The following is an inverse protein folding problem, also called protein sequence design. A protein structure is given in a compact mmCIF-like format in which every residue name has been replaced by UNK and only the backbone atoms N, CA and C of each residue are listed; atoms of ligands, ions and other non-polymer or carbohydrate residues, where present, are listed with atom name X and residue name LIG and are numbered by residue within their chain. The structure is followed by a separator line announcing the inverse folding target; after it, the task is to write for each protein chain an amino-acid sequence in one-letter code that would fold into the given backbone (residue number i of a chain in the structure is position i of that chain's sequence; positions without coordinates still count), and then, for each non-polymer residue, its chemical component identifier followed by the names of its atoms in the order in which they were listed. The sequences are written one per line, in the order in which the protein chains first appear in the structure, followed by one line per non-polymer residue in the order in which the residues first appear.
data_IF_035351007154
#
_entry.id   IF_035351007154
#
_cell.length_a   1.000
_cell.length_b   1.000
_cell.length_c   1.000
_cell.angle_alpha   90.00
_cell.angle_beta   90.00
_cell.angle_gamma   90.00
#
_symmetry.space_group_name_H-M   'P 1'
#
loop_
_entity.id
_entity.type
_entity.pdbx_description
1 polymer ?
#
# COMPACT_ATOMS: atom_id res chain seq x y z
N UNK A 1 -117.37 0.11 8.55
CA UNK A 1 -117.57 -1.81 9.17
C UNK A 1 -119.03 -1.73 8.28
N UNK A 2 -118.54 -2.94 7.50
CA UNK A 2 -119.02 -4.17 8.04
C UNK A 2 -117.79 -5.24 7.05
N UNK A 3 -117.21 -6.32 7.75
CA UNK A 3 -116.47 -7.14 7.62
C UNK A 3 -117.44 -8.17 6.25
N UNK A 4 -117.26 -9.14 5.52
CA UNK A 4 -117.15 -10.56 5.46
C UNK A 4 -116.40 -11.24 4.29
N UNK A 5 -115.72 -12.22 4.13
CA UNK A 5 -115.51 -13.72 3.58
C UNK A 5 -115.63 -13.68 1.84
N UNK A 6 -114.58 -14.26 1.45
CA UNK A 6 -114.04 -15.56 1.12
C UNK A 6 -115.24 -16.05 -0.30
N UNK A 7 -114.53 -16.46 -0.86
CA UNK A 7 -114.22 -17.77 -1.86
C UNK A 7 -113.55 -17.34 -3.28
N UNK A 8 -112.17 -17.92 -3.22
CA UNK A 8 -112.12 -19.71 -4.80
C UNK A 8 -112.15 -18.91 -6.20
N UNK A 9 -110.99 -18.98 -6.78
CA UNK A 9 -111.22 -20.00 -7.83
C UNK A 9 -109.43 -19.67 -8.45
N UNK A 10 -109.18 -21.06 -8.51
CA UNK A 10 -108.25 -21.67 -9.74
C UNK A 10 -107.22 -21.18 -10.42
N UNK A 11 -106.13 -21.52 -9.99
CA UNK A 11 -104.97 -21.85 -11.04
C UNK A 11 -105.33 -21.68 -12.53
N UNK A 12 -104.40 -21.22 -13.56
CA UNK A 12 -104.36 -22.04 -14.50
C UNK A 12 -102.81 -21.42 -15.23
N UNK A 13 -101.70 -22.21 -15.37
CA UNK A 13 -100.71 -21.55 -15.95
C UNK A 13 -100.47 -21.85 -17.28
N UNK A 14 -100.52 -21.19 -18.56
CA UNK A 14 -99.55 -21.34 -19.47
C UNK A 14 -99.52 -20.91 -21.02
N UNK A 15 -97.82 -19.89 -20.84
CA UNK A 15 -97.33 -19.79 -21.95
C UNK A 15 -98.26 -19.18 -23.23
N UNK A 16 -97.27 -18.32 -23.68
CA UNK A 16 -96.46 -17.98 -24.35
C UNK A 16 -96.09 -16.44 -24.81
N UNK A 17 -94.86 -16.20 -25.60
CA UNK A 17 -93.67 -16.91 -27.02
C UNK A 17 -93.04 -15.44 -26.47
N UNK A 18 -91.60 -15.68 -26.65
CA UNK A 18 -90.58 -14.83 -27.68
C UNK A 18 -90.46 -13.74 -27.47
N UNK A 19 -89.34 -12.76 -26.83
CA UNK A 19 -88.61 -11.95 -27.63
C UNK A 19 -86.66 -12.12 -27.27
N UNK A 20 -86.80 -12.60 -28.49
CA UNK A 20 -85.37 -13.24 -28.95
C UNK A 20 -84.71 -11.59 -29.27
N UNK A 21 -83.60 -10.83 -29.16
CA UNK A 21 -83.28 -10.13 -29.79
C UNK A 21 -81.69 -10.19 -30.20
N UNK A 22 -81.61 -10.86 -31.41
CA UNK A 22 -80.20 -11.17 -32.12
C UNK A 22 -79.11 -10.31 -31.61
N UNK A 23 -78.76 -10.56 -30.68
CA UNK A 23 -77.18 -10.39 -30.07
C UNK A 23 -76.51 -10.50 -31.15
N UNK A 24 -75.50 -9.31 -31.55
CA UNK A 24 -74.62 -9.02 -32.61
C UNK A 24 -73.56 -9.80 -31.83
N UNK A 25 -72.96 -10.91 -32.64
CA UNK A 25 -72.00 -11.98 -32.57
C UNK A 25 -70.57 -11.65 -32.51
N UNK A 26 -69.98 -10.65 -31.96
CA UNK A 26 -68.71 -10.12 -31.62
C UNK A 26 -67.59 -11.54 -31.75
N UNK A 27 -67.06 -11.68 -32.63
CA UNK A 27 -65.93 -12.74 -33.27
C UNK A 27 -65.58 -12.57 -31.99
N UNK A 28 -65.50 -13.70 -30.77
CA UNK A 28 -64.55 -13.50 -30.17
C UNK A 28 -62.86 -14.50 -31.23
N UNK A 29 -62.00 -13.30 -30.76
CA UNK A 29 -60.55 -13.62 -31.29
C UNK A 29 -60.27 -15.14 -29.96
N UNK A 30 -59.24 -15.99 -31.04
CA UNK A 30 -58.94 -16.68 -30.20
C UNK A 30 -57.96 -16.64 -29.15
N UNK A 31 -58.72 -16.63 -27.92
CA UNK A 31 -57.58 -16.05 -26.89
C UNK A 31 -56.29 -16.95 -27.12
N UNK A 32 -55.44 -17.05 -27.49
CA UNK A 32 -53.54 -17.70 -28.05
C UNK A 32 -53.44 -18.05 -26.07
N UNK A 33 -52.90 -19.92 -26.37
CA UNK A 33 -52.52 -20.73 -25.22
C UNK A 33 -51.65 -19.93 -24.28
N UNK A 34 -51.54 -18.82 -23.51
CA UNK A 34 -50.60 -17.85 -22.32
C UNK A 34 -49.25 -19.41 -21.72
N UNK A 35 -49.64 -19.87 -21.49
CA UNK A 35 -49.45 -21.22 -20.86
C UNK A 35 -48.04 -21.89 -22.16
N UNK A 36 -47.81 -21.89 -22.73
CA UNK A 36 -46.74 -22.70 -23.66
C UNK A 36 -45.33 -21.16 -24.22
N UNK A 37 -46.14 -20.22 -24.47
CA UNK A 37 -45.68 -18.82 -24.67
C UNK A 37 -45.15 -18.27 -23.02
N UNK A 38 -45.33 -18.63 -21.65
CA UNK A 38 -44.59 -18.36 -20.60
C UNK A 38 -43.53 -19.46 -20.29
N UNK A 39 -43.24 -20.52 -20.90
CA UNK A 39 -42.96 -21.79 -20.58
C UNK A 39 -41.27 -21.66 -21.46
N UNK A 40 -41.67 -21.05 -22.57
CA UNK A 40 -40.27 -20.78 -23.77
C UNK A 40 -40.31 -19.54 -23.16
N UNK A 41 -40.61 -18.49 -22.51
CA UNK A 41 -39.89 -17.19 -22.09
C UNK A 41 -38.94 -17.60 -20.76
N UNK A 42 -39.66 -18.51 -19.97
CA UNK A 42 -39.31 -19.10 -18.40
C UNK A 42 -37.81 -19.64 -19.11
N UNK A 43 -37.69 -20.80 -20.35
CA UNK A 43 -36.37 -21.02 -21.02
C UNK A 43 -35.29 -20.22 -21.51
N UNK A 44 -35.66 -19.08 -22.03
CA UNK A 44 -35.02 -18.25 -22.35
C UNK A 44 -34.35 -17.30 -21.39
N UNK A 45 -35.00 -16.95 -20.58
CA UNK A 45 -34.48 -16.26 -19.32
C UNK A 45 -33.83 -17.19 -18.52
N UNK A 46 -33.73 -18.55 -18.69
CA UNK A 46 -32.55 -19.29 -18.29
C UNK A 46 -31.41 -19.58 -18.63
N UNK A 47 -31.59 -19.59 -20.00
CA UNK A 47 -30.60 -19.67 -21.14
C UNK A 47 -29.86 -18.49 -20.97
N UNK A 48 -30.21 -16.94 -21.07
CA UNK A 48 -29.67 -15.91 -20.98
C UNK A 48 -28.92 -16.13 -19.77
N UNK A 49 -29.43 -16.23 -18.45
CA UNK A 49 -28.72 -16.54 -17.54
C UNK A 49 -27.54 -17.51 -17.39
N UNK A 50 -27.73 -18.49 -17.50
CA UNK A 50 -26.54 -19.85 -17.86
C UNK A 50 -25.78 -18.85 -18.91
N UNK A 51 -25.93 -17.70 -20.25
CA UNK A 51 -24.96 -17.07 -21.26
C UNK A 51 -23.99 -16.35 -19.99
N UNK A 52 -24.91 -15.43 -19.65
CA UNK A 52 -24.47 -14.92 -18.69
C UNK A 52 -23.34 -15.12 -17.30
N UNK A 53 -23.58 -16.12 -16.77
CA UNK A 53 -22.87 -16.98 -15.77
C UNK A 53 -21.23 -17.51 -16.62
N UNK A 54 -22.00 -18.13 -17.33
CA UNK A 54 -20.70 -18.56 -18.36
C UNK A 54 -19.83 -17.22 -18.39
N UNK A 55 -20.16 -16.31 -19.50
CA UNK A 55 -19.42 -14.93 -19.42
C UNK A 55 -18.52 -14.42 -17.82
N UNK A 56 -19.54 -14.30 -17.17
CA UNK A 56 -18.60 -14.30 -15.65
C UNK A 56 -17.63 -15.13 -15.56
N UNK A 57 -17.88 -16.64 -15.64
CA UNK A 57 -16.75 -17.45 -15.39
C UNK A 57 -15.77 -17.56 -15.86
N UNK A 58 -15.62 -16.72 -17.28
CA UNK A 58 -14.58 -17.00 -18.36
C UNK A 58 -13.64 -15.57 -17.99
N UNK A 59 -14.52 -14.85 -17.93
CA UNK A 59 -13.91 -13.53 -17.16
C UNK A 59 -13.12 -13.82 -15.69
N UNK A 60 -13.68 -14.64 -14.73
CA UNK A 60 -13.37 -14.43 -13.98
C UNK A 60 -11.65 -15.40 -14.22
N UNK A 61 -12.31 -16.13 -14.55
CA UNK A 61 -11.00 -17.48 -15.01
C UNK A 61 -9.64 -16.45 -16.07
N UNK A 62 -9.86 -15.57 -16.14
CA UNK A 62 -8.74 -14.65 -17.00
C UNK A 62 -8.33 -13.79 -16.25
N UNK A 63 -9.23 -13.19 -15.35
CA UNK A 63 -8.67 -11.97 -14.20
C UNK A 63 -8.14 -12.86 -13.20
N UNK A 64 -8.12 -14.18 -12.88
CA UNK A 64 -7.33 -15.07 -11.80
C UNK A 64 -6.22 -15.39 -13.06
N UNK A 65 -5.92 -15.80 -14.01
CA UNK A 65 -5.19 -15.93 -14.97
C UNK A 65 -4.32 -14.67 -15.25
N UNK A 66 -4.36 -13.44 -15.09
CA UNK A 66 -4.13 -12.49 -15.04
C UNK A 66 -3.74 -11.95 -14.16
N UNK A 67 -3.73 -11.99 -12.37
CA UNK A 67 -3.57 -11.68 -11.33
C UNK A 67 -2.49 -12.81 -10.74
N UNK A 68 -2.44 -13.92 -11.30
CA UNK A 68 -1.71 -14.86 -11.28
C UNK A 68 0.17 -14.90 -11.52
N UNK A 69 -0.31 -14.24 -12.88
CA UNK A 69 0.82 -13.44 -13.61
C UNK A 69 1.68 -12.62 -12.49
N UNK A 70 1.10 -12.21 -11.26
CA UNK A 70 1.18 -11.21 -10.96
C UNK A 70 1.46 -11.34 -9.18
N UNK A 71 0.86 -12.93 -8.93
CA UNK A 71 -0.05 -13.12 -7.68
C UNK A 71 0.93 -13.87 -7.11
N UNK A 72 1.56 -15.02 -7.53
CA UNK A 72 2.31 -16.03 -7.44
C UNK A 72 3.69 -15.95 -6.18
N UNK A 73 4.24 -14.52 -6.34
CA UNK A 73 5.55 -13.96 -5.90
C UNK A 73 5.30 -12.60 -5.10
N UNK A 74 3.67 -11.51 -5.67
CA UNK A 74 3.84 -10.41 -5.22
C UNK A 74 2.51 -10.29 -4.22
N UNK A 75 1.51 -11.27 -4.68
CA UNK A 75 0.26 -11.38 -3.75
C UNK A 75 0.13 -11.16 -2.35
N UNK A 76 0.77 -12.21 -1.80
CA UNK A 76 1.47 -11.99 -0.44
C UNK A 76 2.06 -11.07 -0.02
N UNK A 77 2.74 -10.01 -0.63
CA UNK A 77 3.64 -9.04 -0.27
C UNK A 77 3.04 -7.32 -0.46
N UNK A 78 2.03 -7.67 -0.98
CA UNK A 78 1.56 -5.56 -0.45
C UNK A 78 1.94 -5.19 0.95
N UNK A 79 2.74 -6.12 1.03
CA UNK A 79 3.45 -5.15 2.39
C UNK A 79 3.74 -3.61 2.13
N UNK A 80 2.91 -2.71 2.28
CA UNK A 80 2.99 -1.65 1.92
C UNK A 80 4.27 -1.01 2.83
N UNK A 81 5.60 -0.81 1.53
CA UNK A 81 6.97 -0.11 1.65
C UNK A 81 6.90 1.23 2.67
N UNK A 82 7.22 0.94 4.27
CA UNK A 82 6.91 1.23 5.11
C UNK A 82 8.43 1.84 5.75
N UNK A 83 9.11 3.27 5.16
CA UNK A 83 10.26 2.96 5.90
C UNK A 83 10.54 3.04 7.56
N UNK A 84 9.35 3.45 8.13
CA UNK A 84 9.51 2.86 9.43
C UNK A 84 10.25 1.50 9.74
N UNK A 85 9.27 0.69 9.26
CA UNK A 85 9.78 -0.26 9.59
C UNK A 85 11.00 -1.22 8.85
N UNK A 86 11.46 -0.45 7.83
CA UNK A 86 12.42 -0.94 7.50
C UNK A 86 13.75 -0.56 8.78
N UNK A 87 13.04 0.62 8.64
CA UNK A 87 14.72 1.24 9.92
C UNK A 87 14.34 0.45 11.39
N UNK A 88 13.51 -0.44 11.79
CA UNK A 88 13.25 -0.78 13.06
C UNK A 88 13.49 -1.60 12.34
N UNK A 89 13.74 -3.01 11.35
CA UNK A 89 14.15 -4.36 11.53
C UNK A 89 15.79 -3.89 11.49
N UNK A 90 16.64 -2.96 10.54
CA UNK A 90 17.60 -2.85 10.61
C UNK A 90 18.23 -2.92 11.67
N UNK A 91 17.71 -1.50 12.90
CA UNK A 91 18.10 -1.40 13.89
C UNK A 91 18.03 -3.24 14.51
N UNK A 92 17.06 -3.47 14.76
CA UNK A 92 17.64 -4.56 15.62
C UNK A 92 17.70 -6.21 14.89
N UNK A 93 18.21 -6.09 13.78
CA UNK A 93 19.22 -6.86 12.97
C UNK A 93 20.44 -6.13 13.88
N UNK A 94 21.12 -5.11 13.70
CA UNK A 94 22.51 -4.64 14.33
C UNK A 94 22.46 -5.34 15.97
N UNK A 95 21.39 -5.05 16.89
CA UNK A 95 21.34 -5.79 18.21
C UNK A 95 21.49 -7.08 18.20
N UNK A 96 22.27 -7.96 17.96
CA UNK A 96 22.73 -9.52 18.31
C UNK A 96 22.16 -10.36 19.27
N UNK A 97 21.02 -9.53 20.40
CA UNK A 97 20.79 -10.15 21.60
C UNK A 97 19.23 -11.04 21.51
N UNK A 98 18.37 -10.48 20.63
CA UNK A 98 17.25 -11.15 20.22
C UNK A 98 17.21 -12.02 19.05
N UNK A 99 17.09 -13.71 19.11
CA UNK A 99 17.19 -14.23 18.17
C UNK A 99 15.92 -15.17 17.72
N UNK A 100 14.72 -14.28 18.64
CA UNK A 100 13.82 -15.30 17.89
C UNK A 100 12.02 -14.66 17.80
N UNK A 101 12.40 -13.55 17.01
CA UNK A 101 11.77 -12.57 16.46
C UNK A 101 12.39 -11.86 15.28
N UNK A 102 13.66 -12.00 14.81
CA UNK A 102 14.18 -11.35 13.49
C UNK A 102 13.27 -11.64 12.32
N UNK A 103 13.34 -13.09 11.90
CA UNK A 103 13.11 -13.56 10.79
C UNK A 103 11.66 -13.22 10.54
N UNK A 104 10.62 -12.94 11.10
CA UNK A 104 9.29 -12.67 10.98
C UNK A 104 9.60 -10.94 10.76
N UNK A 105 10.32 -10.03 11.60
CA UNK A 105 10.23 -8.85 11.56
C UNK A 105 10.98 -8.54 10.03
N UNK A 106 11.80 -8.70 9.29
CA UNK A 106 12.76 -9.04 8.43
C UNK A 106 11.96 -9.26 7.65
N UNK A 107 11.59 -10.36 7.13
CA UNK A 107 10.40 -10.94 5.95
C UNK A 107 9.01 -10.01 5.57
N UNK A 108 8.79 -9.43 6.65
CA UNK A 108 7.64 -8.27 6.97
C UNK A 108 7.69 -6.90 6.29
N UNK A 109 9.19 -6.44 6.89
CA UNK A 109 9.59 -5.52 6.24
C UNK A 109 9.99 -5.34 4.95
N UNK A 110 9.84 -6.46 4.02
CA UNK A 110 10.77 -6.73 3.14
C UNK A 110 12.11 -6.80 2.68
N UNK A 111 12.53 -6.37 4.52
CA UNK A 111 14.19 -6.31 4.08
C UNK A 111 14.77 -7.66 3.15
N UNK A 112 15.49 -7.12 1.95
CA UNK A 112 16.26 -7.73 1.16
C UNK A 112 17.69 -8.35 2.00
N UNK A 113 18.23 -9.69 2.34
CA UNK A 113 19.21 -9.93 3.30
C UNK A 113 20.39 -9.62 2.00
N UNK A 114 21.15 -8.62 2.41
CA UNK A 114 22.53 -8.08 1.27
C UNK A 114 22.32 -6.97 0.20
N UNK A 115 21.44 -6.18 0.52
CA UNK A 115 21.27 -5.25 -0.30
C UNK A 115 22.57 -4.08 -0.07
N UNK A 116 23.18 -4.08 -1.41
CA UNK A 116 23.96 -2.98 -1.49
C UNK A 116 23.84 -1.79 -2.50
N UNK A 117 24.13 -0.97 -1.75
CA UNK A 117 23.73 0.41 -2.94
C UNK A 117 25.25 0.58 -3.42
N UNK A 118 24.79 0.83 -4.72
CA UNK A 118 26.32 1.30 -6.41
C UNK A 118 26.28 2.77 -5.65
N UNK A 119 27.37 3.07 -5.13
CA UNK A 119 27.80 4.41 -4.83
C UNK A 119 28.35 5.08 -6.08
N UNK A 120 28.88 4.33 -6.93
CA UNK A 120 29.29 4.81 -8.03
C UNK A 120 28.55 5.34 -8.84
N UNK A 121 27.26 4.99 -8.85
CA UNK A 121 26.56 5.62 -10.16
C UNK A 121 26.43 6.77 -10.38
N UNK A 122 26.49 7.69 -11.60
CA UNK A 122 26.72 8.88 -12.18
C UNK A 122 25.35 9.80 -11.41
N UNK A 123 23.96 8.85 -11.12
CA UNK A 123 22.89 9.61 -10.66
C UNK A 123 23.31 9.77 -9.56
N UNK A 124 24.06 9.66 -8.69
CA UNK A 124 24.47 10.11 -7.22
C UNK A 124 25.70 11.03 -7.16
N UNK A 125 26.25 11.61 -8.16
CA UNK A 125 27.42 12.51 -8.42
C UNK A 125 27.10 13.66 -7.48
N UNK A 126 25.82 14.33 -8.09
CA UNK A 126 25.15 15.65 -7.76
C UNK A 126 24.78 15.63 -6.43
N UNK A 127 24.54 14.51 -5.46
CA UNK A 127 24.70 14.26 -4.17
C UNK A 127 26.02 14.97 -3.21
N UNK A 128 27.43 14.64 -3.89
CA UNK A 128 28.50 14.77 -3.20
C UNK A 128 28.76 16.37 -3.64
N UNK A 129 28.77 16.83 -4.96
CA UNK A 129 29.05 17.83 -5.59
C UNK A 129 28.35 18.95 -5.56
N UNK A 130 26.83 19.11 -5.49
CA UNK A 130 25.68 19.87 -4.89
C UNK A 130 25.93 20.06 -3.12
N UNK A 131 25.80 21.42 -2.56
CA UNK A 131 24.95 21.86 -1.81
C UNK A 131 23.87 21.41 -1.43
N UNK A 132 22.85 21.51 -2.91
CA UNK A 132 21.38 21.45 -3.02
C UNK A 132 21.15 19.77 -2.06
N UNK A 133 21.73 19.30 -3.05
CA UNK A 133 21.45 18.06 -2.68
C UNK A 133 22.00 17.38 -1.80
N UNK A 134 22.88 17.92 -0.84
CA UNK A 134 23.98 17.57 -0.25
C UNK A 134 23.28 16.57 1.20
N UNK A 135 23.14 15.33 1.43
CA UNK A 135 22.30 14.67 2.81
C UNK A 135 22.87 15.41 4.03
N UNK A 136 21.87 15.77 4.56
CA UNK A 136 22.05 16.26 6.20
C UNK A 136 21.69 15.04 7.17
N UNK A 137 22.15 14.50 7.89
CA UNK A 137 21.68 14.19 9.48
C UNK A 137 21.17 14.57 10.32
N UNK A 138 21.52 16.40 10.47
CA UNK A 138 20.49 16.87 11.38
C UNK A 138 18.67 17.83 10.95
N UNK A 139 18.43 16.82 9.47
CA UNK A 139 17.24 17.22 8.87
C UNK A 139 16.11 15.88 9.31
N UNK A 140 15.06 16.35 9.92
CA UNK A 140 13.69 15.06 10.45
C UNK A 140 13.83 14.55 9.49
N UNK A 141 13.92 14.48 7.71
CA UNK A 141 13.41 13.62 6.95
C UNK A 141 14.45 12.49 7.17
N UNK A 142 15.43 12.77 7.27
CA UNK A 142 16.90 11.64 7.47
C UNK A 142 16.54 10.54 7.98
N UNK A 143 16.90 9.28 6.92
CA UNK A 143 16.28 8.18 7.60
C UNK A 143 17.94 7.54 7.67
N UNK A 144 18.39 6.95 8.52
CA UNK A 144 19.50 6.35 9.23
C UNK A 144 19.59 4.86 8.43
N UNK A 145 19.32 4.76 7.25
CA UNK A 145 19.31 2.93 6.70
C UNK A 145 20.77 2.95 6.08
N UNK A 146 21.04 1.84 6.39
CA UNK A 146 22.18 0.87 5.69
C UNK A 146 22.70 1.94 4.53
N UNK A 147 22.16 1.53 3.15
CA UNK A 147 22.33 2.32 1.73
C UNK A 147 22.69 3.94 1.99
N UNK A 148 21.84 4.60 3.06
CA UNK A 148 22.32 6.01 3.32
C UNK A 148 23.15 6.46 4.20
N UNK A 149 23.84 5.57 5.22
CA UNK A 149 24.90 5.54 5.64
C UNK A 149 26.57 5.28 4.85
N UNK A 150 25.71 4.44 3.99
CA UNK A 150 27.11 4.26 2.94
C UNK A 150 27.14 5.30 1.89
N UNK A 151 25.95 5.63 1.45
CA UNK A 151 26.11 7.53 0.58
C UNK A 151 26.86 7.91 1.61
N UNK A 152 27.03 8.16 2.66
CA UNK A 152 27.76 9.58 3.49
C UNK A 152 28.91 9.33 4.01
N UNK A 153 29.32 7.62 4.01
CA UNK A 153 30.87 7.36 4.30
C UNK A 153 31.34 7.78 2.57
N UNK A 154 30.95 7.43 2.11
CA UNK A 154 31.57 7.69 0.41
C UNK A 154 31.69 9.48 0.46
N UNK A 155 30.59 9.79 0.48
CA UNK A 155 30.73 10.97 0.28
C UNK A 155 31.71 11.92 1.27
N UNK A 156 31.52 11.74 2.26
CA UNK A 156 32.98 11.85 3.52
C UNK A 156 34.50 11.29 3.05
N UNK A 157 34.55 10.27 2.17
CA UNK A 157 35.58 9.75 1.70
C UNK A 157 36.13 10.96 0.43
N UNK A 158 35.40 11.17 -0.27
CA UNK A 158 35.70 11.63 -1.62
C UNK A 158 35.91 13.59 -1.19
N UNK A 159 35.38 14.04 -0.17
CA UNK A 159 35.95 14.99 0.24
C UNK A 159 36.86 15.05 1.19
N UNK A 160 37.57 14.19 2.05
CA UNK A 160 38.59 13.91 2.24
C UNK A 160 40.05 13.59 1.15
N UNK A 161 39.13 13.01 0.19
CA UNK A 161 40.51 11.79 -1.01
C UNK A 161 41.07 13.60 -2.06
N UNK A 162 39.63 13.80 -2.29
CA UNK A 162 39.91 14.88 -3.24
C UNK A 162 39.79 16.36 -2.42
N UNK A 163 40.48 17.02 -2.35
CA UNK A 163 41.30 18.57 -1.55
C UNK A 163 40.92 19.41 -2.59
N UNK A 164 39.68 19.21 -3.58
CA UNK A 164 39.19 20.34 -4.29
C UNK A 164 37.89 21.16 -4.11
N UNK A 165 37.59 20.61 -2.92
CA UNK A 165 36.06 21.35 -2.35
C UNK A 165 36.91 22.51 -1.16
N UNK A 166 36.55 23.66 -1.79
CA UNK A 166 36.84 24.72 -0.94
C UNK A 166 37.35 24.54 0.15
N UNK A 167 38.42 25.21 0.82
CA UNK A 167 38.34 25.08 1.91
C UNK A 167 37.29 26.05 2.88
N UNK A 168 36.70 25.31 3.97
CA UNK A 168 35.54 25.93 5.00
C UNK A 168 36.85 26.57 5.49
N UNK A 169 36.87 28.15 5.67
CA UNK A 169 37.63 28.92 6.49
C UNK A 169 37.64 28.35 8.05
N UNK A 170 36.61 27.88 8.53
CA UNK A 170 36.52 27.01 9.72
C UNK A 170 36.90 25.84 10.09
N UNK A 171 37.87 24.99 9.13
CA UNK A 171 38.48 24.30 9.57
C UNK A 171 39.91 24.22 9.65
N UNK A 172 40.68 25.18 8.88
CA UNK A 172 41.80 26.22 8.88
C UNK A 172 42.21 26.49 10.08
N UNK A 173 41.17 27.32 10.85
CA UNK A 173 41.23 27.67 11.99
C UNK A 173 41.67 26.81 12.74
N UNK A 174 40.55 25.65 13.15
CA UNK A 174 40.78 24.92 13.97
C UNK A 174 42.40 23.96 14.19
N UNK A 175 42.46 23.31 12.45
CA UNK A 175 44.07 22.72 12.63
C UNK A 175 44.99 23.88 12.96
N UNK A 176 45.20 24.78 12.47
CA UNK A 176 46.08 25.84 12.93
C UNK A 176 45.71 25.81 14.94
N UNK A 177 44.58 25.68 15.46
CA UNK A 177 44.81 26.10 16.97
C UNK A 177 45.32 24.81 17.45
N UNK A 178 44.73 24.02 16.87
CA UNK A 178 45.12 22.35 17.73
C UNK A 178 46.54 22.18 17.52
N UNK A 179 47.47 22.61 16.34
CA UNK A 179 49.05 22.69 16.38
C UNK A 179 49.42 23.60 17.20
N UNK A 180 49.13 24.82 17.72
CA UNK A 180 49.53 25.79 18.66
C UNK A 180 49.16 25.31 20.42
N UNK A 181 48.16 24.72 20.68
CA UNK A 181 48.25 23.91 21.58
C UNK A 181 49.03 22.89 21.70
N UNK A 182 49.28 22.08 20.98
CA UNK A 182 50.26 20.85 20.84
C UNK A 182 51.63 21.24 21.02
N UNK A 183 52.22 22.45 20.49
CA UNK A 183 53.89 23.04 20.83
C UNK A 183 53.74 23.48 22.44
N UNK A 184 52.75 24.41 22.50
CA UNK A 184 52.28 25.16 24.36
C UNK A 184 52.62 24.05 25.39
N UNK A 185 52.24 22.28 25.03
CA UNK A 185 51.77 21.79 26.14
C UNK A 185 52.85 20.71 26.48
N UNK A 186 54.08 20.82 24.89
CA UNK A 186 55.07 20.25 24.61
C UNK A 186 55.99 21.02 25.78
N UNK A 187 56.06 22.42 25.13
CA UNK A 187 57.08 23.36 26.59
C UNK A 187 56.19 23.61 27.61
N UNK A 188 55.22 23.14 27.83
CA UNK A 188 55.15 23.37 29.58
C UNK A 188 55.42 21.71 30.08
N UNK A 189 55.19 20.58 29.28
CA UNK A 189 56.04 19.46 29.80
C UNK A 189 57.77 19.67 30.02
N UNK A 190 58.09 20.40 29.15
CA UNK A 190 59.38 20.60 29.18
C UNK A 190 59.81 21.18 30.79
N UNK A 191 59.26 22.44 30.73
CA UNK A 191 59.73 23.65 31.91
C UNK A 191 59.28 22.97 33.10
N UNK A 192 58.39 21.61 33.11
CA UNK A 192 57.94 20.83 34.29
C UNK A 192 58.80 19.74 35.01
N UNK A 193 59.49 19.00 33.63
CA UNK A 193 60.85 17.99 33.90
C UNK A 193 61.93 19.12 34.23
N UNK A 194 62.27 20.33 33.69
CA UNK A 194 63.28 20.81 33.85
C UNK A 194 63.35 21.34 35.24
N UNK A 195 61.99 21.60 35.81
CA UNK A 195 61.35 22.21 37.25
C UNK A 195 62.32 20.86 38.16
N UNK A 196 61.78 19.92 37.66
CA UNK A 196 61.82 18.64 38.67
C UNK A 196 62.84 18.12 38.77
N UNK A 197 63.69 18.07 37.81
CA UNK A 197 64.97 17.75 37.89
C UNK A 197 66.25 18.74 38.89
N UNK A 198 65.81 20.38 38.73
CA UNK A 198 66.53 21.51 39.13
C UNK A 198 66.21 21.15 40.68
N UNK A 199 65.21 20.67 41.20
CA UNK A 199 64.83 20.36 42.66
C UNK A 199 65.64 19.33 43.19
N UNK A 200 65.97 18.37 42.59
CA UNK A 200 66.87 17.30 42.96
C UNK A 200 68.49 17.42 43.60
N UNK A 201 68.82 18.96 42.55
CA UNK A 201 70.23 18.75 42.62
C UNK A 201 70.57 20.03 43.88
N UNK A 202 69.57 20.84 44.81
CA UNK A 202 69.94 21.57 45.65
C UNK A 202 69.38 20.80 47.32
N UNK A 203 70.96 20.20 47.64
CA UNK A 203 71.00 19.62 48.78
C UNK A 203 72.23 20.38 49.20
#
# INVERSE_FOLDING_TARGET
MPSLLLLKRKRSRRRTWASTTPSSRRKRHPRRPRRPIRKEERLAKRAAREAEEKEKAESKAQLELLMAGDGEDNGDHLDHFDMNEITRAEKQSKKKYKKKGKKKEVERAGLQEGFKMDVGDDRFKAVFESHEYAIDPSNPKYKATEGMQQLLEEGRKKRKNGGDAAPDERQVKKVKNAKKSGEELGGLVEAVKRKSAGKTKKR
#
